data_IF_588809497562
#
_entry.id   IF_588809497562
#
_cell.length_a   1.000
_cell.length_b   1.000
_cell.length_c   1.000
_cell.angle_alpha   90.00
_cell.angle_beta   90.00
_cell.angle_gamma   90.00
#
_symmetry.space_group_name_H-M   'P 1'
#
loop_
_entity.id
_entity.type
_entity.pdbx_description
1 polymer ?
#
# COMPACT_ATOMS: atom_id res chain seq x y z
N UNK A 1 9.89 17.30 -8.98
CA UNK A 1 9.69 18.10 -7.14
C UNK A 1 8.57 16.98 -7.02
N UNK A 2 7.72 16.85 -6.62
CA UNK A 2 6.58 16.16 -6.20
C UNK A 2 7.31 14.45 -6.32
N UNK A 3 7.59 13.64 -6.99
CA UNK A 3 7.79 11.88 -7.05
C UNK A 3 9.10 12.48 -6.21
N UNK A 4 10.50 13.17 -6.20
CA UNK A 4 11.22 12.65 -5.29
C UNK A 4 11.35 12.74 -4.12
N UNK A 5 9.96 14.17 -3.56
CA UNK A 5 9.51 14.00 -2.07
C UNK A 5 9.16 12.79 -1.53
N UNK A 6 7.85 12.12 -2.86
CA UNK A 6 7.31 10.20 -2.28
C UNK A 6 8.60 9.80 -2.15
N UNK A 7 9.61 9.80 -3.07
CA UNK A 7 10.60 8.70 -3.17
C UNK A 7 11.52 8.64 -1.75
N UNK A 8 12.09 10.07 -1.24
CA UNK A 8 12.21 10.35 -0.36
C UNK A 8 11.57 9.69 1.38
N UNK A 9 10.18 9.93 1.54
CA UNK A 9 9.06 9.69 2.53
C UNK A 9 9.19 8.09 2.05
N UNK A 10 8.72 7.60 1.17
CA UNK A 10 9.03 6.06 0.98
C UNK A 10 10.12 5.40 1.58
N UNK A 11 11.47 5.70 1.70
CA UNK A 11 12.65 5.27 1.73
C UNK A 11 12.97 5.84 3.18
N UNK A 12 12.17 6.87 3.77
CA UNK A 12 11.88 6.49 5.14
C UNK A 12 11.36 5.94 5.90
N UNK A 13 10.11 5.69 5.34
CA UNK A 13 9.27 4.60 5.95
C UNK A 13 9.73 3.20 5.74
N UNK A 14 10.39 2.75 4.95
CA UNK A 14 11.17 1.57 4.90
C UNK A 14 12.56 1.50 5.51
N UNK A 15 13.08 2.34 6.33
CA UNK A 15 14.02 2.10 7.17
C UNK A 15 13.65 2.68 8.77
N UNK A 16 12.70 3.32 8.54
CA UNK A 16 11.28 3.52 10.12
C UNK A 16 10.97 2.12 10.25
N UNK A 17 10.74 1.01 9.16
CA UNK A 17 9.66 -0.07 9.42
C UNK A 17 10.58 -1.24 9.61
N UNK A 18 11.82 -0.82 9.04
CA UNK A 18 12.33 -2.15 9.37
C UNK A 18 13.31 -2.15 10.76
N UNK A 19 13.61 -0.66 10.95
CA UNK A 19 14.40 -0.83 12.06
C UNK A 19 13.14 -0.42 14.03
N UNK A 20 12.50 0.24 13.52
CA UNK A 20 11.16 0.39 14.99
C UNK A 20 10.10 -0.41 15.53
N UNK A 21 9.67 -0.52 13.85
CA UNK A 21 8.49 -1.71 14.07
C UNK A 21 9.20 -3.23 14.52
N UNK A 22 10.19 -3.50 14.77
CA UNK A 22 10.55 -5.08 15.19
C UNK A 22 10.60 -4.62 16.81
N UNK A 23 9.73 -4.02 17.13
CA UNK A 23 9.81 -3.84 18.67
C UNK A 23 8.44 -3.74 19.25
N UNK A 24 7.20 -3.03 18.19
CA UNK A 24 5.82 -2.68 18.33
C UNK A 24 5.20 -3.98 17.36
N UNK A 25 4.95 -5.05 17.82
CA UNK A 25 3.96 -6.65 17.07
C UNK A 25 2.69 -6.36 18.11
N UNK A 26 1.87 -5.68 17.59
CA UNK A 26 0.09 -5.75 18.36
C UNK A 26 -0.10 -7.22 18.14
N UNK A 27 0.25 -8.03 19.40
CA UNK A 27 -0.39 -9.60 19.26
C UNK A 27 0.36 -10.33 18.07
N UNK A 28 1.50 -10.08 18.05
CA UNK A 28 2.54 -10.60 16.77
C UNK A 28 2.42 -10.32 15.46
N UNK A 29 1.16 -9.56 15.45
CA UNK A 29 1.43 -9.33 13.97
C UNK A 29 2.04 -7.52 13.96
N UNK A 30 2.73 -6.88 12.59
CA UNK A 30 2.76 -5.79 12.34
C UNK A 30 2.20 -5.13 11.51
N UNK A 31 1.47 -4.06 11.79
CA UNK A 31 0.97 -2.84 10.24
C UNK A 31 2.01 -2.99 9.44
N UNK A 32 1.83 -2.65 8.00
CA UNK A 32 2.67 -3.19 6.72
C UNK A 32 2.54 -1.29 6.46
N UNK A 33 3.45 -0.64 6.63
CA UNK A 33 2.52 1.05 6.35
C UNK A 33 3.53 1.32 5.21
N UNK A 34 4.36 0.38 4.30
CA UNK A 34 4.92 0.64 2.93
C UNK A 34 3.77 0.10 2.10
N UNK A 35 2.99 -1.18 2.41
CA UNK A 35 1.88 -0.83 1.92
C UNK A 35 0.73 0.17 1.65
N UNK A 36 0.08 0.50 3.24
CA UNK A 36 -0.61 1.58 3.26
C UNK A 36 -0.31 3.02 2.34
N UNK A 37 0.84 3.12 2.26
CA UNK A 37 1.60 4.40 1.26
C UNK A 37 1.67 3.95 0.00
N UNK A 38 1.61 2.60 -0.45
CA UNK A 38 2.06 2.02 -1.93
C UNK A 38 0.20 2.07 -2.23
N UNK A 39 -0.39 2.04 -1.28
CA UNK A 39 -1.99 2.02 -1.73
C UNK A 39 -2.86 3.47 -1.93
N UNK A 40 -2.01 4.27 -1.06
CA UNK A 40 -2.21 5.22 -1.12
C UNK A 40 -1.59 6.11 -2.50
N UNK A 41 -0.81 6.08 -2.90
CA UNK A 41 -0.20 6.34 -4.03
C UNK A 41 -0.61 5.77 -5.44
N UNK A 42 -1.68 4.79 -5.72
CA UNK A 42 -2.58 4.56 -6.01
C UNK A 42 -3.86 4.72 -6.63
N UNK A 43 -4.45 5.34 -4.71
CA UNK A 43 -5.33 6.38 -4.69
C UNK A 43 -4.94 7.64 -5.65
N UNK A 44 -4.14 7.95 -5.73
CA UNK A 44 -3.75 9.51 -6.66
C UNK A 44 -3.53 9.02 -7.71
N UNK A 45 -2.52 8.54 -8.23
CA UNK A 45 -1.84 8.10 -9.97
C UNK A 45 -2.70 7.37 -10.63
N UNK A 46 -2.37 7.00 -11.47
CA UNK A 46 -2.83 5.79 -12.88
C UNK A 46 -1.81 4.63 -12.38
N UNK A 47 -2.82 3.60 -12.36
CA UNK A 47 -2.42 2.25 -12.50
C UNK A 47 -0.78 2.18 -12.52
N UNK A 48 -0.04 2.54 -14.29
CA UNK A 48 0.65 2.05 -14.52
C UNK A 48 2.08 3.19 -13.31
N UNK A 49 1.93 4.32 -12.92
CA UNK A 49 2.61 5.09 -12.32
C UNK A 49 3.02 4.50 -10.62
N UNK A 50 1.86 3.59 -10.52
CA UNK A 50 1.53 3.16 -9.30
C UNK A 50 2.40 2.21 -8.99
N UNK A 51 2.06 0.86 -9.79
CA UNK A 51 2.70 0.00 -10.22
C UNK A 51 4.40 0.34 -10.04
N UNK A 52 4.41 0.78 -10.96
CA UNK A 52 6.17 1.46 -10.96
C UNK A 52 6.51 1.54 -9.20
N UNK A 53 5.81 2.86 -8.93
CA UNK A 53 6.57 3.23 -7.47
C UNK A 53 6.14 1.80 -6.52
N UNK A 54 4.90 1.39 -6.29
CA UNK A 54 4.59 0.18 -6.05
C UNK A 54 5.80 -1.18 -5.98
N UNK A 55 6.31 -1.34 -7.09
CA UNK A 55 7.81 -2.10 -6.94
C UNK A 55 8.89 -1.69 -6.85
N UNK A 56 9.12 -0.59 -7.24
CA UNK A 56 10.20 0.09 -6.89
C UNK A 56 10.51 0.17 -4.81
N UNK A 57 9.37 0.72 -4.21
CA UNK A 57 9.14 0.38 -2.90
C UNK A 57 9.34 -0.92 -2.06
N UNK A 58 8.98 -1.73 -3.20
CA UNK A 58 8.84 -3.36 -2.81
C UNK A 58 10.27 -4.10 -2.77
N UNK A 59 10.81 -3.49 -3.95
CA UNK A 59 12.30 -4.15 -3.90
C UNK A 59 13.05 -3.44 -3.04
N UNK A 60 12.74 -1.92 -2.54
CA UNK A 60 13.51 -1.47 -1.68
C UNK A 60 13.31 -2.23 -0.19
N UNK A 61 11.89 -2.45 0.17
CA UNK A 61 11.73 -2.85 1.32
C UNK A 61 11.98 -4.22 1.50
N UNK A 62 12.32 -5.46 0.15
CA UNK A 62 13.01 -6.85 0.38
C UNK A 62 14.14 -6.52 0.67
N UNK A 63 14.99 -5.20 0.16
CA UNK A 63 16.67 -5.26 0.17
C UNK A 63 16.94 -5.07 1.48
N UNK A 64 16.29 -4.25 2.47
CA UNK A 64 16.13 -3.57 3.82
C UNK A 64 15.72 -4.31 4.49
N UNK A 65 14.86 -5.24 4.76
CA UNK A 65 14.07 -6.05 5.18
C UNK A 65 15.31 -7.29 5.91
N UNK A 66 15.74 -7.84 4.82
CA UNK A 66 16.98 -8.89 4.85
C UNK A 66 16.45 -10.41 4.40
N UNK A 67 15.20 -10.42 4.12
CA UNK A 67 14.30 -11.41 3.17
C UNK A 67 14.38 -11.62 2.08
N UNK A 68 13.30 -12.58 0.97
CA UNK A 68 13.46 -13.17 0.70
C UNK A 68 13.36 -11.76 -0.93
N UNK A 69 14.38 -12.11 -1.78
CA UNK A 69 13.91 -10.59 -2.92
C UNK A 69 12.70 -11.06 -3.78
N UNK A 70 11.72 -10.46 -4.22
CA UNK A 70 10.64 -10.60 -4.80
C UNK A 70 8.86 -10.49 -4.09
N UNK A 71 9.42 -10.91 -2.88
CA UNK A 71 7.92 -10.64 -1.95
C UNK A 71 7.12 -9.43 -2.09
N UNK A 72 8.27 -8.36 -1.11
CA UNK A 72 7.22 -7.02 -1.62
C UNK A 72 7.29 -6.35 -2.68
N UNK A 73 8.46 -6.56 -3.87
CA UNK A 73 8.30 -6.29 -5.02
C UNK A 73 6.96 -6.43 -5.84
N UNK A 74 6.64 -7.51 -5.18
CA UNK A 74 5.45 -7.97 -6.55
C UNK A 74 4.35 -7.78 -5.70
N UNK A 75 4.13 -8.22 -4.67
CA UNK A 75 2.73 -7.63 -3.67
C UNK A 75 2.58 -6.10 -3.67
N UNK A 76 3.78 -5.58 -4.10
CA UNK A 76 3.43 -3.81 -3.77
C UNK A 76 3.25 -3.42 -5.06
N UNK A 77 4.12 -4.34 -6.11
CA UNK A 77 3.63 -3.67 -7.69
C UNK A 77 2.41 -4.28 -8.10
N UNK A 78 1.37 -4.96 -7.06
CA UNK A 78 0.09 -5.83 -7.68
C UNK A 78 -0.65 -4.80 -7.15
N UNK A 79 -0.80 -4.24 -5.65
CA UNK A 79 -1.28 -3.32 -4.76
C UNK A 79 -1.67 -2.45 -5.63
N UNK A 80 -0.05 -1.63 -5.98
CA UNK A 80 -0.15 -0.24 -6.46
C UNK A 80 -1.14 -0.26 -7.74
N UNK A 81 -1.15 -1.15 -8.78
CA UNK A 81 -2.04 -1.25 -10.03
C UNK A 81 -3.03 -1.37 -9.60
N UNK A 82 -3.59 -2.09 -8.45
CA UNK A 82 -4.90 -2.33 -8.26
C UNK A 82 -5.61 -0.93 -7.68
N UNK A 83 -4.77 -0.51 -6.65
CA UNK A 83 -5.19 0.77 -6.40
C UNK A 83 -5.48 1.91 -7.11
N UNK A 84 -4.60 1.97 -8.53
CA UNK A 84 -3.97 3.00 -9.08
C UNK A 84 -5.42 2.86 -10.39
N UNK A 85 -5.86 1.93 -10.64
CA UNK A 85 -6.79 1.33 -11.35
C UNK A 85 -8.05 1.68 -10.74
N UNK A 86 -8.52 1.31 -9.42
CA UNK A 86 -9.62 1.51 -9.00
C UNK A 86 -9.90 2.99 -8.28
N UNK A 87 -8.75 3.31 -8.06
CA UNK A 87 -8.83 5.23 -7.52
C UNK A 87 -9.52 5.86 -7.21
N UNK A 88 -10.30 6.36 -8.14
CA UNK A 88 -11.45 7.15 -8.61
C UNK A 88 -12.53 6.57 -7.81
N UNK A 89 -12.85 5.26 -8.49
CA UNK A 89 -13.73 4.49 -7.59
C UNK A 89 -13.69 4.66 -6.21
N UNK A 90 -13.11 4.00 -5.61
CA UNK A 90 -12.27 4.15 -4.37
C UNK A 90 -12.40 5.59 -3.58
N UNK A 91 -11.83 6.27 -3.69
CA UNK A 91 -12.09 7.88 -3.44
C UNK A 91 -13.60 8.33 -3.74
N UNK A 92 -14.45 8.17 -4.22
CA UNK A 92 -15.82 8.69 -4.34
C UNK A 92 -16.98 7.58 -3.75
N UNK A 93 -16.10 6.94 -2.67
CA UNK A 93 -17.00 5.99 -1.78
C UNK A 93 -17.10 6.99 -0.64
N UNK A 94 -18.27 6.64 -0.30
CA UNK A 94 -18.28 6.67 1.70
C UNK A 94 -17.09 6.38 2.38
N UNK A 95 -16.68 6.68 3.71
CA UNK A 95 -15.45 6.49 3.87
C UNK A 95 -15.58 4.93 4.72
N UNK A 96 -16.71 4.37 5.11
CA UNK A 96 -16.92 2.79 5.93
C UNK A 96 -16.71 1.95 4.49
N UNK A 97 -16.69 2.39 3.77
CA UNK A 97 -16.75 1.28 2.66
C UNK A 97 -15.26 1.73 1.66
N UNK A 98 -14.56 2.45 2.16
CA UNK A 98 -12.85 2.91 1.89
C UNK A 98 -12.25 1.59 3.03
N UNK A 99 -12.96 2.12 4.19
CA UNK A 99 -11.98 0.97 5.16
C UNK A 99 -12.22 -0.51 4.61
N UNK A 100 -13.43 -0.39 4.29
CA UNK A 100 -13.87 -2.20 4.03
C UNK A 100 -12.65 -2.57 2.47
N UNK A 101 -12.57 -2.06 1.78
CA UNK A 101 -12.14 -1.75 0.61
C UNK A 101 -10.44 -2.12 0.93
N UNK A 102 -10.06 -1.27 1.60
CA UNK A 102 -8.53 -1.90 1.89
C UNK A 102 -8.16 -2.69 2.88
N UNK A 103 -9.19 -3.16 3.97
CA UNK A 103 -9.09 -4.52 4.62
C UNK A 103 -9.12 -5.73 3.76
N UNK A 104 -9.96 -5.54 2.81
CA UNK A 104 -10.07 -6.97 1.52
C UNK A 104 -9.06 -6.92 0.66
N UNK A 105 -8.67 -5.66 0.44
CA UNK A 105 -7.22 -5.68 -0.23
C UNK A 105 -5.73 -5.71 0.16
N UNK A 106 -5.82 -5.67 1.72
CA UNK A 106 -4.81 -5.97 2.69
C UNK A 106 -4.78 -7.83 2.63
N UNK A 107 -6.13 -8.32 2.57
CA UNK A 107 -6.11 -10.20 2.34
C UNK A 107 -5.55 -10.39 1.81
N UNK A 108 -5.97 -9.76 1.05
CA UNK A 108 -5.49 -10.50 -0.68
C UNK A 108 -4.17 -10.10 -0.91
N UNK A 109 -3.59 -9.23 -0.13
CA UNK A 109 -1.94 -9.05 -0.60
C UNK A 109 -1.02 -10.00 0.44
N UNK A 110 -1.74 -10.14 2.02
CA UNK A 110 -1.10 -10.91 2.12
C UNK A 110 -1.25 -12.41 2.02
N UNK A 111 -2.29 -13.03 1.46
CA UNK A 111 -2.46 -13.83 0.72
C UNK A 111 -1.42 -14.31 -0.34
N UNK A 112 -1.21 -13.15 -1.29
CA UNK A 112 -0.23 -13.35 -2.54
C UNK A 112 1.44 -13.10 -2.04
N UNK A 113 1.67 -12.36 -0.70
CA UNK A 113 3.38 -13.10 0.16
C UNK A 113 3.32 -14.05 0.62
N UNK A 114 1.74 -14.72 1.55
CA UNK A 114 2.12 -16.36 1.71
C UNK A 114 2.14 -17.16 0.76
N UNK A 115 1.43 -17.03 -0.55
CA UNK A 115 1.74 -17.86 -1.69
C UNK A 115 3.06 -17.51 -2.77
N UNK A 116 3.72 -16.38 -2.76
CA UNK A 116 5.27 -15.98 -2.84
C UNK A 116 6.23 -17.17 -2.02
N UNK A 117 5.83 -16.56 -0.93
CA UNK A 117 6.66 -17.12 0.18
C UNK A 117 6.83 -18.96 0.03
N UNK A 118 5.88 -19.43 0.52
CA UNK A 118 6.38 -20.79 -0.11
C UNK A 118 6.90 -21.49 -1.26
N UNK A 119 7.31 -20.84 -2.04
CA UNK A 119 8.46 -21.02 -3.19
C UNK A 119 9.45 -20.83 -2.68
N UNK A 120 9.76 -20.38 -1.93
CA UNK A 120 11.19 -19.92 -0.84
C UNK A 120 11.27 -21.01 0.25
N UNK A 121 9.98 -21.28 1.19
CA UNK A 121 10.04 -22.08 2.33
C UNK A 121 9.09 -23.47 1.83
N UNK A 122 9.61 -24.57 1.32
CA UNK A 122 9.24 -25.65 1.85
C UNK A 122 7.95 -26.25 2.74
N UNK A 123 7.90 -25.89 3.93
CA UNK A 123 7.44 -26.14 4.78
C UNK A 123 6.56 -24.70 5.14
N UNK A 124 5.34 -24.12 5.08
CA UNK A 124 4.86 -23.14 5.37
C UNK A 124 3.19 -23.53 5.97
N UNK A 125 3.10 -23.50 7.76
CA UNK A 125 1.93 -24.06 8.48
C UNK A 125 1.34 -23.14 8.05
N UNK A 126 0.17 -23.37 7.18
CA UNK A 126 -0.65 -22.49 7.10
C UNK A 126 -1.88 -22.19 7.96
N UNK A 127 -2.18 -22.82 9.03
CA UNK A 127 -2.74 -22.63 10.32
C UNK A 127 -2.45 -21.62 10.75
N UNK A 128 -1.28 -21.17 10.50
CA UNK A 128 -0.92 -19.65 11.59
C UNK A 128 -1.32 -18.40 10.67
N UNK A 129 -1.21 -18.41 9.22
CA UNK A 129 -1.65 -17.59 8.53
C UNK A 129 -3.00 -16.57 8.84
N UNK A 130 -4.34 -17.35 9.27
CA UNK A 130 -5.61 -16.64 9.07
C UNK A 130 -5.61 -15.40 9.98
N UNK A 131 -4.95 -16.15 11.53
CA UNK A 131 -4.90 -14.93 12.33
C UNK A 131 -4.38 -13.98 12.11
N UNK A 132 -2.89 -13.77 11.19
CA UNK A 132 -2.16 -13.00 10.81
C UNK A 132 -2.88 -12.52 9.63
N UNK A 133 -3.57 -12.99 8.66
CA UNK A 133 -4.10 -12.33 7.41
C UNK A 133 -4.96 -10.96 8.11
N UNK A 134 -5.70 -11.47 9.65
CA UNK A 134 -7.03 -11.09 9.45
C UNK A 134 -6.69 -9.72 10.74
N UNK A 135 -5.61 -10.10 11.58
CA UNK A 135 -5.05 -8.70 12.55
C UNK A 135 -4.33 -8.00 11.34
N UNK A 136 -3.60 -8.22 10.88
CA UNK A 136 -3.10 -7.21 9.54
C UNK A 136 -3.80 -6.46 8.87
N UNK A 137 -4.70 -6.96 8.19
CA UNK A 137 -5.84 -6.17 7.72
C UNK A 137 -6.52 -5.54 8.43
N UNK A 138 -6.71 -5.64 9.52
CA UNK A 138 -7.14 -5.04 10.90
C UNK A 138 -6.72 -4.16 10.55
N UNK A 139 -5.11 -4.26 10.99
CA UNK A 139 -4.02 -3.08 11.52
C UNK A 139 -4.36 -1.94 10.21
N UNK A 140 -4.02 -2.83 8.97
CA UNK A 140 -3.71 -1.66 7.78
C UNK A 140 -5.05 -0.68 8.02
N UNK A 141 -6.26 -1.47 7.77
CA UNK A 141 -7.65 -0.82 7.68
C UNK A 141 -7.21 0.51 8.99
N UNK A 142 -6.97 0.21 9.87
CA UNK A 142 -7.23 0.88 11.01
C UNK A 142 -5.93 2.16 11.01
N UNK A 143 -5.51 1.93 10.77
CA UNK A 143 -4.26 2.71 10.19
C UNK A 143 -3.65 3.46 9.16
N UNK A 144 -4.51 2.89 8.03
CA UNK A 144 -5.02 3.43 6.93
C UNK A 144 -6.26 4.59 7.34
N UNK A 145 -7.20 4.50 7.99
CA UNK A 145 -8.21 5.50 8.64
C UNK A 145 -7.60 6.73 9.11
N UNK A 146 -6.37 6.74 9.46
CA UNK A 146 -6.11 7.87 11.10
C UNK A 146 -5.08 8.63 10.33
N UNK A 147 -4.55 8.06 9.03
CA UNK A 147 -3.30 8.44 7.89
C UNK A 147 -4.03 8.77 7.31
N UNK A 148 -4.41 7.93 6.06
CA UNK A 148 -5.32 8.29 5.00
C UNK A 148 -6.47 9.12 5.40
N UNK A 149 -7.23 9.29 6.67
CA UNK A 149 -8.60 10.72 6.56
C UNK A 149 -7.98 11.95 6.00
N UNK A 150 -6.75 12.60 6.52
CA UNK A 150 -6.72 14.01 6.27
C UNK A 150 -5.84 14.35 5.04
N UNK A 151 -5.43 13.13 4.25
CA UNK A 151 -4.83 12.70 3.28
C UNK A 151 -5.87 13.01 2.25
N UNK A 152 -6.39 12.04 1.85
CA UNK A 152 -7.65 11.63 1.16
C UNK A 152 -8.47 13.12 0.73
N UNK A 153 -9.00 13.90 1.86
CA UNK A 153 -9.32 14.75 2.05
C UNK A 153 -8.29 15.61 1.03
N UNK A 154 -7.03 16.13 1.22
CA UNK A 154 -6.07 16.66 0.71
C UNK A 154 -6.16 16.77 -1.02
N UNK A 155 -6.26 15.27 -0.64
CA UNK A 155 -5.87 14.62 -2.23
C UNK A 155 -6.65 14.42 -3.25
N UNK A 156 -8.04 14.71 -2.88
CA UNK A 156 -9.45 14.42 -3.76
C UNK A 156 -9.30 16.03 -4.42
N UNK A 157 -9.13 16.90 -3.36
CA UNK A 157 -8.94 18.36 -3.90
C UNK A 157 -7.87 18.79 -4.87
N UNK A 158 -6.60 17.69 -4.94
CA UNK A 158 -5.57 18.27 -6.01
C UNK A 158 -5.98 17.49 -7.10
N UNK A 159 -6.81 16.07 -6.96
CA UNK A 159 -6.49 15.33 -8.33
C UNK A 159 -7.96 16.47 -8.94
N UNK A 160 -9.22 16.59 -8.15
CA UNK A 160 -10.01 17.50 -9.15
C UNK A 160 -9.35 18.86 -9.56
N UNK A 161 -8.66 19.58 -8.83
CA UNK A 161 -7.64 20.57 -9.55
C UNK A 161 -7.20 20.22 -10.84
N UNK A 162 -6.15 19.08 -10.65
CA UNK A 162 -5.65 18.54 -11.96
C UNK A 162 -6.73 18.05 -13.34
N UNK A 163 -7.64 17.47 -12.94
CA UNK A 163 -8.89 17.39 -14.14
C UNK A 163 -9.38 18.67 -15.14
N UNK A 164 -9.75 19.68 -13.82
CA UNK A 164 -9.97 21.15 -13.84
C UNK A 164 -9.36 21.45 -14.93
N UNK A 165 -8.18 21.37 -14.77
CA UNK A 165 -6.80 22.31 -15.64
C UNK A 165 -6.64 21.71 -17.11
N UNK A 166 -6.55 20.25 -16.71
CA UNK A 166 -6.96 19.67 -18.35
C UNK A 166 -7.83 20.02 -18.88
N UNK A 167 -8.94 20.33 -18.62
CA UNK A 167 -10.41 20.51 -19.60
C UNK A 167 -10.00 21.99 -19.89
N UNK A 168 -9.54 22.78 -19.34
CA UNK A 168 -9.72 24.41 -19.54
C UNK A 168 -8.47 24.38 -20.49
N UNK A 169 -7.14 23.68 -20.72
CA UNK A 169 -6.35 23.48 -21.93
C UNK A 169 -6.50 22.69 -22.81
N UNK A 170 -7.65 21.78 -23.18
CA UNK A 170 -8.08 20.99 -24.52
C UNK A 170 -9.38 21.99 -25.12
N UNK A 171 -10.00 23.01 -24.29
CA UNK A 171 -10.92 24.13 -24.66
C UNK A 171 -10.52 25.26 -25.48
N UNK A 172 -9.10 25.75 -25.67
CA UNK A 172 -8.39 26.48 -26.39
C UNK A 172 -7.85 26.04 -27.15
#
# INVERSE_FOLDING_TARGET
>A
MKSALLITIGLLIITFQSSLVNNIALGGVKPDIIFIFVYAIGLIYNEERAMLMGAGFGLAADIFSGGPLGLNFLSKAATGFAAGALGKRILNMRLRLQILVIFFVTILEVMLQMILLSFFLKNIVFSVGIKIIFLQALYNSLFTFVFLWPLIKRLKREREWLLSAKESILIR
#
